data_IF_186308381719
#
_entry.id   IF_186308381719
#
_cell.length_a   1.000
_cell.length_b   1.000
_cell.length_c   1.000
_cell.angle_alpha   90.00
_cell.angle_beta   90.00
_cell.angle_gamma   90.00
#
_symmetry.space_group_name_H-M   'P 1'
#
loop_
_entity.id
_entity.type
_entity.pdbx_description
1 polymer ?
#
# COMPACT_ATOMS: atom_id res chain seq x y z
N UNK A 1 -4.70 0.78 -39.12
CA UNK A 1 -3.73 0.35 -37.78
C UNK A 1 -4.91 -0.51 -37.41
N UNK A 2 -4.38 -2.11 -36.52
CA UNK A 2 -5.24 -2.81 -36.35
C UNK A 2 -5.66 -2.32 -34.27
N UNK A 3 -6.83 -2.07 -34.46
CA UNK A 3 -7.32 -1.71 -32.73
C UNK A 3 -6.68 -2.14 -31.86
N UNK A 4 -6.12 -1.78 -30.87
CA UNK A 4 -5.40 -2.48 -29.76
C UNK A 4 -6.61 -3.54 -29.14
N UNK A 5 -6.15 -4.32 -28.80
CA UNK A 5 -7.01 -5.42 -27.87
C UNK A 5 -7.59 -4.36 -26.32
N UNK A 6 -8.85 -4.89 -26.12
CA UNK A 6 -9.12 -4.54 -24.65
C UNK A 6 -8.35 -4.45 -23.36
N UNK A 7 -8.06 -5.93 -23.37
CA UNK A 7 -7.30 -6.30 -22.44
C UNK A 7 -5.59 -5.75 -22.40
N UNK A 8 -5.27 -4.74 -23.25
CA UNK A 8 -3.55 -4.18 -23.64
C UNK A 8 -4.27 -2.46 -23.46
N UNK A 9 -3.83 -2.02 -21.97
CA UNK A 9 -4.00 -0.83 -21.63
C UNK A 9 -2.81 -0.25 -21.10
N UNK A 10 -2.72 1.10 -21.56
CA UNK A 10 -1.83 2.18 -20.82
C UNK A 10 -1.89 3.35 -19.77
N UNK A 11 -0.91 2.64 -19.27
CA UNK A 11 -1.11 3.74 -17.94
C UNK A 11 -1.65 4.82 -18.40
N UNK A 12 -0.95 5.93 -19.22
CA UNK A 12 -0.90 7.19 -19.28
C UNK A 12 -2.61 7.73 -19.70
N UNK A 13 -3.50 6.20 -20.03
CA UNK A 13 -4.95 6.58 -20.35
C UNK A 13 -5.77 6.64 -19.26
N UNK A 14 -5.42 6.01 -18.45
CA UNK A 14 -5.62 5.32 -16.98
C UNK A 14 -6.19 7.16 -16.40
N UNK A 15 -7.22 7.01 -15.55
CA UNK A 15 -6.96 8.18 -14.78
C UNK A 15 -6.50 7.91 -13.25
N UNK A 16 -6.16 8.67 -12.31
CA UNK A 16 -5.26 8.59 -10.99
C UNK A 16 -6.86 8.89 -9.86
N UNK A 17 -6.73 7.65 -9.25
CA UNK A 17 -7.26 8.22 -7.81
C UNK A 17 -6.88 7.96 -6.97
N UNK A 18 -7.15 9.20 -6.22
CA UNK A 18 -6.33 8.85 -4.66
C UNK A 18 -6.99 8.43 -3.51
N UNK A 19 -6.87 8.09 -2.91
CA UNK A 19 -6.99 7.43 -1.49
C UNK A 19 -6.81 8.12 -0.21
N UNK A 20 -7.83 8.62 0.69
CA UNK A 20 -8.00 9.04 1.77
C UNK A 20 -8.44 7.83 2.82
N UNK A 21 -8.03 7.85 4.06
CA UNK A 21 -8.45 7.05 5.03
C UNK A 21 -9.89 8.24 5.48
N UNK A 22 -10.76 7.61 5.94
CA UNK A 22 -11.91 8.07 6.96
C UNK A 22 -11.40 8.95 8.43
N UNK A 23 -11.67 10.49 8.42
CA UNK A 23 -11.27 11.04 9.28
C UNK A 23 -9.51 11.95 9.23
N UNK A 24 -9.16 11.12 8.37
CA UNK A 24 -7.61 11.80 8.18
C UNK A 24 -7.98 12.66 6.66
N UNK A 25 -6.77 13.66 6.36
CA UNK A 25 -6.68 14.87 5.93
C UNK A 25 -5.04 14.01 5.12
N UNK A 26 -4.52 12.79 5.43
CA UNK A 26 -3.00 12.58 5.13
C UNK A 26 -3.61 12.05 3.85
N UNK A 27 -2.91 12.78 2.59
CA UNK A 27 -2.85 12.00 1.55
C UNK A 27 -2.62 10.83 0.98
N UNK A 28 -2.82 10.06 0.14
CA UNK A 28 -2.03 8.35 0.52
C UNK A 28 -1.38 8.85 -1.63
N UNK A 29 -0.47 8.13 -1.33
CA UNK A 29 0.21 8.07 -2.93
C UNK A 29 -0.75 7.74 -4.29
N UNK A 30 -1.21 8.72 -5.28
CA UNK A 30 -2.35 8.32 -6.04
C UNK A 30 -1.81 7.23 -7.04
N UNK A 31 -2.68 6.74 -7.35
CA UNK A 31 -2.80 4.94 -7.93
C UNK A 31 -3.68 5.35 -9.55
N UNK A 32 -3.02 4.35 -10.69
CA UNK A 32 -3.95 3.95 -11.80
C UNK A 32 -4.00 2.54 -11.69
N UNK A 33 -5.23 2.21 -11.48
CA UNK A 33 -5.58 1.07 -11.33
C UNK A 33 -5.39 -0.21 -12.93
N UNK A 34 -4.27 -0.41 -13.03
CA UNK A 34 -4.44 -1.17 -14.21
C UNK A 34 -4.69 -2.77 -14.75
N UNK A 35 -4.99 -3.37 -13.57
CA UNK A 35 -5.22 -4.86 -13.32
C UNK A 35 -7.04 -4.65 -14.09
N UNK A 36 -7.60 -4.06 -12.79
CA UNK A 36 -9.20 -3.59 -13.29
C UNK A 36 -9.77 -3.47 -14.60
N UNK A 37 -8.78 -2.22 -15.40
CA UNK A 37 -8.79 -1.86 -16.58
C UNK A 37 -8.76 -2.81 -17.70
N UNK A 38 -7.61 -3.75 -17.58
CA UNK A 38 -7.30 -4.63 -18.06
C UNK A 38 -8.40 -5.97 -18.48
N UNK A 39 -9.45 -5.77 -17.12
CA UNK A 39 -10.68 -6.78 -17.19
C UNK A 39 -10.13 -7.87 -16.46
N UNK A 40 -9.11 -8.04 -15.16
CA UNK A 40 -8.49 -8.60 -13.99
C UNK A 40 -10.03 -8.89 -12.95
N UNK A 41 -10.34 -9.60 -12.18
CA UNK A 41 -10.88 -9.62 -11.03
C UNK A 41 -10.93 -10.03 -9.73
N UNK A 42 -9.73 -11.11 -10.36
CA UNK A 42 -9.19 -11.57 -8.94
C UNK A 42 -7.43 -11.31 -8.55
N UNK A 43 -7.10 -10.60 -9.16
CA UNK A 43 -5.65 -9.58 -9.32
C UNK A 43 -6.06 -8.58 -9.13
N UNK A 44 -5.52 -7.38 -8.29
CA UNK A 44 -4.98 -5.99 -7.96
C UNK A 44 -3.74 -5.97 -8.69
N UNK A 45 -3.50 -5.10 -10.01
CA UNK A 45 -2.43 -4.60 -10.55
C UNK A 45 -2.59 -2.95 -10.63
N UNK A 46 -2.19 -2.21 -9.46
CA UNK A 46 -2.08 -0.99 -9.36
C UNK A 46 -0.48 0.13 -10.02
N UNK A 47 -0.56 0.65 -10.70
CA UNK A 47 0.50 1.56 -10.92
C UNK A 47 0.02 2.51 -9.93
N UNK A 48 1.10 3.12 -8.43
CA UNK A 48 1.43 3.95 -8.04
C UNK A 48 2.34 4.65 -7.80
N UNK A 49 2.45 5.94 -7.90
CA UNK A 49 3.21 7.06 -7.68
C UNK A 49 3.08 7.48 -5.77
N UNK A 50 4.37 7.86 -5.48
CA UNK A 50 4.82 8.45 -4.08
C UNK A 50 4.85 9.69 -4.17
N UNK A 51 4.81 10.82 -4.40
CA UNK A 51 5.17 12.03 -3.71
C UNK A 51 5.91 11.82 -2.50
N UNK A 52 7.44 12.80 -2.68
CA UNK A 52 8.19 12.65 -1.13
C UNK A 52 6.94 13.45 -0.32
N UNK A 53 7.16 12.52 1.09
CA UNK A 53 6.47 13.12 2.25
C UNK A 53 4.92 12.08 2.24
N UNK A 54 4.94 11.08 1.26
CA UNK A 54 3.37 10.56 1.05
C UNK A 54 3.62 9.17 1.49
N UNK A 55 2.69 8.11 1.88
CA UNK A 55 2.89 6.85 1.94
C UNK A 55 2.21 6.09 1.20
N UNK A 56 1.70 4.42 0.97
CA UNK A 56 1.28 4.32 0.22
C UNK A 56 -0.02 3.43 0.73
N UNK A 57 -0.21 3.59 1.77
CA UNK A 57 -1.38 2.95 2.89
C UNK A 57 -1.05 3.61 4.45
N UNK A 58 -2.34 3.27 5.29
CA UNK A 58 -2.00 2.87 6.64
C UNK A 58 -1.36 1.15 7.03
N UNK A 59 -0.01 1.58 7.50
CA UNK A 59 0.36 -0.44 7.86
C UNK A 59 -0.66 -1.06 8.03
N UNK A 60 -0.62 -1.99 7.47
CA UNK A 60 -2.04 -3.06 7.41
C UNK A 60 -1.06 -4.09 7.33
N UNK A 61 -1.82 -5.28 7.76
CA UNK A 61 -1.92 -7.00 6.88
C UNK A 61 -3.03 -7.57 6.95
N UNK A 62 -3.20 -8.81 6.04
CA UNK A 62 -4.35 -9.17 5.36
C UNK A 62 -3.95 -10.58 5.63
N UNK A 63 -5.27 -10.86 6.15
CA UNK A 63 -5.23 -12.92 6.32
C UNK A 63 -5.59 -13.38 5.27
N UNK A 64 -5.89 -13.37 4.57
CA UNK A 64 -6.41 -14.04 3.03
C UNK A 64 -5.86 -13.82 1.76
N UNK A 65 -5.33 -12.72 1.50
CA UNK A 65 -4.91 -12.03 0.33
C UNK A 65 -3.43 -11.71 0.66
N UNK A 66 -2.48 -12.07 -0.41
CA UNK A 66 -1.30 -12.19 -1.00
C UNK A 66 -1.28 -10.55 -1.59
N UNK A 67 0.12 -10.11 -1.47
CA UNK A 67 0.41 -8.70 -2.07
C UNK A 67 1.76 -8.77 -2.36
N UNK A 68 1.87 -7.77 -2.99
CA UNK A 68 3.83 -7.16 -3.04
C UNK A 68 3.69 -6.36 -3.93
N UNK A 69 4.83 -5.13 -3.45
CA UNK A 69 4.90 -4.16 -4.28
C UNK A 69 6.56 -4.26 -5.05
N UNK A 70 7.05 -3.88 -6.20
CA UNK A 70 7.76 -4.18 -6.79
C UNK A 70 8.05 -2.36 -7.17
N UNK A 71 9.38 -1.57 -6.58
CA UNK A 71 9.98 -0.26 -6.97
C UNK A 71 10.35 0.07 -8.98
N UNK A 72 9.19 0.36 -9.30
CA UNK A 72 9.75 0.64 -11.07
C UNK A 72 10.72 1.90 -10.92
N UNK A 73 10.54 3.01 -10.00
CA UNK A 73 11.82 3.95 -10.31
C UNK A 73 11.68 4.81 -8.97
N UNK A 74 13.15 5.43 -8.63
CA UNK A 74 12.91 6.16 -7.39
C UNK A 74 13.11 5.22 -6.31
N UNK A 75 13.06 5.34 -4.74
CA UNK A 75 13.54 4.70 -3.79
C UNK A 75 12.21 5.49 -2.59
N UNK A 76 12.30 3.90 -1.57
CA UNK A 76 11.24 3.87 -0.35
C UNK A 76 11.47 3.40 0.48
N UNK A 77 10.89 3.46 1.60
CA UNK A 77 11.45 2.85 2.82
C UNK A 77 9.84 2.00 3.08
N UNK A 78 10.23 0.76 2.90
CA UNK A 78 9.20 -0.14 3.43
C UNK A 78 9.42 -0.21 4.62
N UNK A 79 8.01 0.03 5.59
CA UNK A 79 8.50 0.10 6.87
C UNK A 79 6.98 -1.45 6.89
N UNK A 80 7.91 -2.40 7.66
CA UNK A 80 7.77 -3.46 8.39
C UNK A 80 7.57 -4.00 9.32
N UNK A 81 6.23 -4.13 10.34
CA UNK A 81 6.77 -4.49 11.61
C UNK A 81 7.34 -3.40 12.64
N UNK A 82 7.15 -2.00 12.28
CA UNK A 82 7.82 -0.85 13.03
C UNK A 82 9.40 -0.67 12.61
N UNK A 83 9.85 -1.47 11.54
CA UNK A 83 11.45 -1.37 11.16
C UNK A 83 11.11 -0.51 9.46
N UNK A 84 12.19 0.80 9.16
CA UNK A 84 12.12 0.79 8.00
C UNK A 84 13.85 -0.41 7.49
N UNK A 85 12.85 -0.51 6.17
CA UNK A 85 14.09 -1.68 5.06
C UNK A 85 13.65 -0.49 3.85
N UNK A 86 15.09 0.35 3.41
CA UNK A 86 15.36 1.24 1.79
C UNK A 86 15.09 0.01 0.96
N UNK A 87 14.36 0.75 0.17
CA UNK A 87 13.89 -0.03 -1.31
C UNK A 87 14.72 0.62 -2.01
N UNK A 88 15.37 0.18 -3.67
CA UNK A 88 15.30 1.17 -4.65
C UNK A 88 14.61 0.44 -6.01
N UNK A 89 14.61 1.11 -7.33
CA UNK A 89 14.62 0.58 -8.38
C UNK A 89 15.15 -0.77 -8.62
N UNK A 90 14.30 -1.66 -8.96
CA UNK A 90 14.30 -3.17 -9.11
C UNK A 90 14.23 -4.23 -7.56
N UNK A 91 13.93 -3.49 -6.92
CA UNK A 91 13.54 -4.49 -5.54
C UNK A 91 12.19 -4.95 -5.10
N UNK A 92 11.47 -5.89 -4.55
CA UNK A 92 10.77 -6.32 -4.80
C UNK A 92 10.45 -6.84 -3.33
N UNK A 93 9.09 -6.34 -2.65
CA UNK A 93 8.72 -7.09 -1.43
C UNK A 93 6.88 -7.67 -1.49
N UNK A 94 7.18 -9.09 -0.50
CA UNK A 94 6.35 -9.60 -0.91
C UNK A 94 5.80 -9.63 0.40
N UNK A 95 4.00 -9.85 0.80
CA UNK A 95 3.61 -10.06 1.92
C UNK A 95 2.95 -11.49 1.69
N UNK A 96 3.40 -12.48 2.11
CA UNK A 96 2.70 -14.01 2.02
C UNK A 96 1.11 -13.44 3.06
N UNK A 97 0.30 -14.29 2.74
CA UNK A 97 -1.53 -14.45 3.60
C UNK A 97 -1.44 -15.16 4.78
N UNK A 98 -2.09 -14.44 5.67
CA UNK A 98 -2.56 -15.03 7.37
C UNK A 98 -0.77 -14.73 8.04
N UNK A 99 0.08 -14.28 7.55
CA UNK A 99 1.54 -13.84 8.53
C UNK A 99 1.06 -13.00 9.51
N UNK A 100 0.78 -11.67 9.10
CA UNK A 100 -0.13 -10.90 10.18
C UNK A 100 1.76 -9.81 9.85
N UNK A 101 2.14 -9.77 9.14
CA UNK A 101 3.77 -9.02 8.64
C UNK A 101 2.80 -7.39 8.40
N UNK A 102 2.83 -6.53 9.49
CA UNK A 102 2.37 -5.38 8.99
C UNK A 102 3.02 -4.55 8.14
N UNK A 103 2.57 -4.05 7.01
CA UNK A 103 3.39 -3.63 5.85
C UNK A 103 2.51 -2.06 5.86
N UNK A 104 3.44 -0.83 4.86
CA UNK A 104 3.51 0.07 4.21
C UNK A 104 4.99 0.86 3.31
N UNK A 105 4.76 1.27 2.36
CA UNK A 105 5.52 2.09 1.45
C UNK A 105 5.72 3.78 1.62
N UNK A 106 6.97 4.24 2.82
CA UNK A 106 6.89 5.67 2.97
C UNK A 106 8.42 5.84 2.06
N UNK A 107 7.34 7.06 1.29
CA UNK A 107 8.67 7.87 0.52
C UNK A 107 8.83 9.39 1.58
N UNK A 108 10.46 8.91 1.86
CA UNK A 108 11.18 9.67 2.57
C UNK A 108 12.01 10.53 1.63
N UNK A 109 12.55 10.37 0.68
CA UNK A 109 13.12 10.84 -0.22
C UNK A 109 12.96 12.22 -0.91
N UNK A 110 13.58 13.03 -1.87
CA UNK A 110 13.17 14.71 -2.03
C UNK A 110 12.74 14.06 -3.62
N UNK A 111 12.57 13.06 -4.24
CA UNK A 111 11.88 12.53 -5.43
C UNK A 111 10.72 11.74 -5.44
N UNK A 112 9.94 11.80 -6.44
CA UNK A 112 8.75 10.72 -6.57
C UNK A 112 9.23 9.69 -7.04
N UNK A 113 8.81 8.95 -6.32
CA UNK A 113 8.70 7.37 -6.48
C UNK A 113 7.78 6.41 -7.29
N UNK A 114 8.12 5.64 -8.06
CA UNK A 114 6.88 4.87 -8.58
C UNK A 114 6.62 3.20 -8.33
N UNK A 115 5.80 2.55 -7.94
CA UNK A 115 5.90 1.34 -7.84
C UNK A 115 4.76 0.60 -8.37
N UNK A 116 4.65 -0.51 -9.03
CA UNK A 116 3.69 -1.25 -9.20
C UNK A 116 3.60 -2.38 -8.04
N UNK A 117 2.27 -1.50 -7.54
CA UNK A 117 2.00 -2.47 -6.12
C UNK A 117 0.67 -3.46 -7.04
N UNK A 118 0.42 -4.85 -6.29
CA UNK A 118 -0.20 -6.09 -6.73
C UNK A 118 -0.46 -7.22 -5.50
N UNK A 119 -1.54 -7.62 -6.19
CA UNK A 119 -2.18 -8.51 -5.07
C UNK A 119 -3.37 -9.45 -5.60
N UNK A 120 -3.45 -10.30 -4.71
CA UNK A 120 -4.96 -11.37 -5.09
C UNK A 120 -6.31 -9.81 -4.40
N UNK A 121 -7.35 -9.97 -4.99
CA UNK A 121 -7.86 -8.77 -4.77
C UNK A 121 -9.34 -9.72 -4.28
N UNK A 122 -10.92 -9.27 -3.44
CA UNK A 122 -12.17 -9.01 -3.37
C UNK A 122 -11.89 -10.92 -3.01
N UNK A 123 -11.47 -11.45 -2.38
CA UNK A 123 -11.75 -12.45 -1.32
C UNK A 123 -12.64 -12.37 -0.28
N UNK A 124 -14.02 -12.89 -0.34
CA UNK A 124 -15.02 -12.48 0.54
C UNK A 124 -14.61 -13.40 1.85
N UNK A 125 -13.47 -13.58 2.27
CA UNK A 125 -13.14 -14.33 3.63
C UNK A 125 -12.00 -13.05 4.11
N UNK A 126 -11.26 -12.64 3.29
CA UNK A 126 -10.07 -11.68 3.79
C UNK A 126 -10.41 -10.81 4.56
N UNK A 127 -9.74 -10.61 5.52
CA UNK A 127 -9.73 -9.73 6.80
C UNK A 127 -9.24 -9.03 6.63
N UNK A 128 -8.93 -7.56 7.33
CA UNK A 128 -7.69 -7.12 7.52
C UNK A 128 -7.09 -6.09 9.20
N UNK A 129 -5.82 -6.03 9.31
CA UNK A 129 -5.64 -5.44 10.69
C UNK A 129 -4.81 -4.09 10.40
N UNK A 130 -4.74 -3.20 11.50
CA UNK A 130 -3.97 -1.89 11.55
C UNK A 130 -3.72 -1.76 12.93
N UNK A 131 -2.27 -2.30 12.57
CA UNK A 131 -1.87 -2.57 14.38
C UNK A 131 -1.63 -1.33 14.80
N UNK A 132 -0.99 -0.22 14.30
CA UNK A 132 -0.43 1.09 14.65
C UNK A 132 -1.80 2.30 14.20
N UNK A 133 -2.79 1.87 13.61
CA UNK A 133 -3.49 2.87 13.49
C UNK A 133 -5.40 2.16 13.99
N UNK A 134 -5.63 1.36 15.02
CA UNK A 134 -6.28 0.81 15.34
C UNK A 134 -7.83 1.64 15.27
N UNK A 135 -8.04 2.87 15.55
CA UNK A 135 -9.00 3.57 14.69
C UNK A 135 -9.87 3.15 13.86
N UNK A 136 -9.12 2.57 12.90
CA UNK A 136 -9.68 2.27 11.36
C UNK A 136 -10.87 1.40 12.03
N UNK A 137 -10.63 0.30 12.52
CA UNK A 137 -12.08 -0.68 13.36
C UNK A 137 -13.18 0.30 12.91
N UNK A 138 -13.37 1.50 13.64
CA UNK A 138 -14.84 2.03 13.26
C UNK A 138 -15.38 2.48 11.89
N UNK A 139 -14.29 1.64 10.94
CA UNK A 139 -15.39 2.37 9.49
C UNK A 139 -15.10 0.83 8.65
N UNK A 140 -15.00 -0.17 9.30
CA UNK A 140 -14.87 -1.85 8.86
C UNK A 140 -15.64 -1.88 9.45
N UNK A 141 -16.59 -3.29 8.55
CA UNK A 141 -17.52 -4.05 9.59
C UNK A 141 -16.58 -5.24 9.86
N UNK A 142 -16.88 -5.61 11.16
CA UNK A 142 -16.99 -6.62 12.55
C UNK A 142 -16.48 -7.57 11.23
N UNK A 143 -17.18 -8.32 10.75
CA UNK A 143 -16.21 -9.24 9.88
C UNK A 143 -15.18 -9.04 9.15
N UNK A 144 -14.72 -7.64 9.08
CA UNK A 144 -13.67 -7.63 7.81
C UNK A 144 -12.48 -7.07 8.92
N UNK A 145 -12.67 -7.11 10.12
CA UNK A 145 -11.29 -7.09 10.97
C UNK A 145 -10.99 -8.29 11.32
N UNK A 146 -9.60 -8.40 11.07
CA UNK A 146 -9.01 -9.83 11.59
C UNK A 146 -8.80 -9.68 13.01
N UNK A 147 -9.51 -10.18 13.71
CA UNK A 147 -9.21 -10.17 15.31
C UNK A 147 -8.56 -10.96 16.22
N UNK A 148 -7.68 -12.42 15.04
CA UNK A 148 -7.30 -13.04 15.26
C UNK A 148 -5.38 -13.40 14.59
N UNK A 149 -5.55 -12.12 13.98
CA UNK A 149 -4.42 -11.76 13.90
C UNK A 149 -3.10 -12.43 14.75
N UNK A 150 -2.24 -12.99 13.57
CA UNK A 150 -0.98 -13.50 14.91
C UNK A 150 -0.61 -12.10 14.85
N UNK A 151 0.31 -11.95 16.64
CA UNK A 151 0.60 -11.34 17.26
C UNK A 151 2.28 -10.78 16.83
N UNK A 152 2.45 -9.62 16.52
CA UNK A 152 3.54 -9.31 15.85
C UNK A 152 4.54 -8.27 17.04
N UNK A 153 5.58 -8.60 17.11
CA UNK A 153 6.56 -7.45 17.77
C UNK A 153 6.87 -6.11 16.86
N UNK A 154 6.58 -5.10 17.07
CA UNK A 154 6.78 -3.69 16.31
C UNK A 154 7.75 -3.01 16.62
N UNK A 155 8.43 -2.29 16.10
CA UNK A 155 9.82 -2.20 16.34
C UNK A 155 9.29 -0.34 16.40
N UNK A 156 10.10 0.57 16.95
CA UNK A 156 10.00 1.44 17.24
C UNK A 156 9.28 3.00 16.32
N UNK A 157 9.01 2.60 14.54
CA UNK A 157 8.78 3.36 13.86
C UNK A 157 7.19 3.43 13.58
N UNK A 158 6.63 4.54 14.02
CA UNK A 158 5.04 4.51 13.88
C UNK A 158 3.88 4.53 12.24
N UNK A 159 4.63 4.57 11.45
CA UNK A 159 4.38 4.27 10.20
C UNK A 159 4.34 5.55 9.58
N UNK A 160 4.95 6.82 9.94
CA UNK A 160 4.37 7.99 9.11
C UNK A 160 5.70 8.57 8.10
N UNK A 161 4.77 9.11 7.33
CA UNK A 161 6.11 9.76 6.72
C UNK A 161 6.94 10.65 7.42
N UNK A 162 8.62 10.96 7.55
CA UNK A 162 9.11 12.12 8.20
C UNK A 162 8.67 13.74 8.13
N UNK A 163 7.72 14.08 6.76
CA UNK A 163 7.60 15.18 6.68
C UNK A 163 6.24 15.52 7.27
N UNK A 164 5.50 14.52 8.19
CA UNK A 164 4.41 14.20 8.83
C UNK A 164 4.29 14.55 10.43
N UNK A 165 6.19 14.02 10.76
CA UNK A 165 6.19 13.89 12.03
C UNK A 165 6.61 14.79 12.94
N UNK A 166 6.12 15.38 13.89
CA UNK A 166 6.39 17.17 14.68
C UNK A 166 7.40 17.17 14.44
N UNK A 167 8.58 18.07 14.30
CA UNK A 167 9.31 18.77 14.57
C UNK A 167 10.15 18.68 15.87
N UNK A 168 10.75 17.46 15.99
CA UNK A 168 11.60 17.81 17.67
C UNK A 168 12.04 19.06 17.67
N UNK A 169 11.53 20.25 18.65
CA UNK A 169 12.32 21.44 18.86
C UNK A 169 13.18 21.04 19.27
N UNK A 170 14.87 21.35 18.67
CA UNK A 170 16.59 20.99 19.24
C UNK A 170 16.50 22.22 20.21
#
# INVERSE_FOLDING_TARGET
MRQRPPFIVSASDLPEHSHAYPQSDEPMGPSRRLGAAAGLVRLGINLQRLPPGTRSSWPHAESDEEEFVYVIEGAVDAWIDGTLHRMVAGDLAAFPAGTGICHCFINNSDREALLLAGGEAAKAVNRIVYPVNPSRRVDLKESDWWHDAPARELGGHDGLPDALRPRKDI
#
